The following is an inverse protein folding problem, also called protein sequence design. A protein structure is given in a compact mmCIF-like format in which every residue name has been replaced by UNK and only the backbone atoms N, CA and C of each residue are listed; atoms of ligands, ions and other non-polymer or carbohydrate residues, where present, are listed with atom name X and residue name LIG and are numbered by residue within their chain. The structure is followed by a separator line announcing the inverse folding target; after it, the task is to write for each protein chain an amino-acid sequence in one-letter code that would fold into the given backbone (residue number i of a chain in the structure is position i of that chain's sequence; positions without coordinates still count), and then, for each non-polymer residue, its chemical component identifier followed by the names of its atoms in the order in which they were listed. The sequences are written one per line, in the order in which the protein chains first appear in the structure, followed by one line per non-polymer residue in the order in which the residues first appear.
data_IF_089227932761
#
_entry.id   IF_089227932761
#
_cell.length_a   1.000
_cell.length_b   1.000
_cell.length_c   1.000
_cell.angle_alpha   90.00
_cell.angle_beta   90.00
_cell.angle_gamma   90.00
#
_symmetry.space_group_name_H-M   'P 1'
#
loop_
_entity.id
_entity.type
_entity.pdbx_description
1 polymer ?
#
# COMPACT_ATOMS: atom_id res chain seq x y z
N UNK A 1 5.39 27.32 -10.85
CA UNK A 1 4.39 26.03 -10.14
C UNK A 1 4.93 25.39 -9.56
N UNK A 2 4.14 25.73 -7.99
CA UNK A 2 4.84 25.21 -7.09
C UNK A 2 4.75 23.51 -5.79
N UNK A 3 5.85 23.52 -6.58
CA UNK A 3 6.09 21.93 -5.80
C UNK A 3 6.67 22.04 -5.07
N UNK A 4 4.89 21.05 -3.84
CA UNK A 4 5.02 21.20 -2.61
C UNK A 4 6.06 20.22 -1.87
N UNK A 5 6.51 18.86 -2.91
CA UNK A 5 7.05 18.32 -1.78
C UNK A 5 8.62 18.32 -2.76
N UNK A 6 9.77 18.06 -2.30
CA UNK A 6 10.86 17.83 -3.36
C UNK A 6 11.17 16.57 -3.56
N UNK A 7 11.05 15.88 -4.65
CA UNK A 7 11.54 14.54 -4.72
C UNK A 7 12.44 13.94 -4.68
N UNK A 8 13.03 13.15 -3.58
CA UNK A 8 14.46 12.80 -3.23
C UNK A 8 15.21 11.62 -4.43
N UNK A 9 14.01 10.54 -4.38
CA UNK A 9 14.04 8.96 -4.81
C UNK A 9 12.81 8.97 -5.95
N UNK A 10 12.90 7.68 -6.90
CA UNK A 10 11.66 7.04 -7.57
C UNK A 10 12.14 5.79 -7.02
N UNK A 11 11.18 4.76 -6.76
CA UNK A 11 11.14 3.01 -6.90
C UNK A 11 10.40 2.43 -7.49
N UNK A 12 10.31 1.54 -8.42
CA UNK A 12 9.18 0.34 -8.80
C UNK A 12 8.83 -0.20 -7.91
N UNK A 13 9.11 -0.24 -6.64
CA UNK A 13 8.03 -1.42 -6.06
C UNK A 13 8.18 -0.93 -4.81
N UNK A 14 7.30 -1.30 -3.83
CA UNK A 14 7.07 -1.01 -2.41
C UNK A 14 8.16 -1.71 -1.47
N UNK A 15 8.64 -2.83 -1.51
CA UNK A 15 9.53 -2.99 -0.99
C UNK A 15 11.12 -2.58 -1.00
N UNK A 16 11.31 -2.24 -2.37
CA UNK A 16 12.37 -0.86 -2.45
C UNK A 16 12.56 0.47 -2.00
N UNK A 17 10.91 0.52 -1.62
CA UNK A 17 10.77 1.96 -0.68
C UNK A 17 10.69 1.69 0.50
N UNK A 18 10.75 0.56 1.53
CA UNK A 18 10.86 0.04 2.48
C UNK A 18 12.28 -0.03 2.69
N UNK A 19 13.35 -0.43 2.11
CA UNK A 19 14.46 -1.01 2.30
C UNK A 19 15.77 0.54 2.54
N UNK A 20 14.79 1.51 1.44
CA UNK A 20 15.02 2.61 1.15
C UNK A 20 14.85 3.79 2.81
N UNK A 21 13.92 3.32 2.84
CA UNK A 21 13.47 4.19 4.34
C UNK A 21 14.12 3.40 5.79
N UNK A 22 14.09 2.18 5.02
CA UNK A 22 15.07 1.34 6.92
C UNK A 22 16.52 1.74 6.67
N UNK A 23 17.10 2.21 5.43
CA UNK A 23 18.14 2.77 5.29
C UNK A 23 18.59 4.12 5.54
N UNK A 24 17.29 4.82 5.48
CA UNK A 24 17.30 6.69 6.07
C UNK A 24 17.17 7.52 5.42
N UNK A 25 17.10 6.98 4.00
CA UNK A 25 17.35 7.57 3.04
C UNK A 25 15.93 8.78 2.68
N UNK A 26 14.81 8.76 3.56
CA UNK A 26 13.79 9.78 3.58
C UNK A 26 12.55 8.99 4.50
N UNK A 27 11.26 9.61 3.81
CA UNK A 27 10.31 9.56 4.37
C UNK A 27 9.06 9.39 3.23
N UNK A 28 8.02 8.35 3.30
CA UNK A 28 7.40 8.05 2.50
C UNK A 28 5.77 7.79 3.06
N UNK A 29 4.49 8.12 2.22
CA UNK A 29 3.38 7.28 2.57
C UNK A 29 3.26 6.26 1.74
N UNK A 30 2.76 5.13 2.73
CA UNK A 30 2.57 3.67 1.86
C UNK A 30 1.59 3.56 3.22
N UNK A 31 0.90 2.34 2.72
CA UNK A 31 -0.14 1.38 3.42
C UNK A 31 0.22 0.82 4.92
N UNK A 32 -0.23 1.28 5.13
CA UNK A 32 -0.32 0.62 6.85
C UNK A 32 -0.12 -0.94 6.83
N UNK A 33 -0.24 -1.41 6.37
CA UNK A 33 -0.95 -3.04 5.63
C UNK A 33 0.52 -3.88 5.68
N UNK A 34 1.25 -2.88 4.59
CA UNK A 34 2.49 -3.15 4.15
C UNK A 34 3.73 -3.11 4.86
N UNK A 35 3.62 -2.21 5.64
CA UNK A 35 4.75 -2.26 7.00
C UNK A 35 4.24 -2.22 8.13
N UNK A 36 3.68 -3.51 8.53
CA UNK A 36 3.15 -3.69 9.73
C UNK A 36 4.36 -4.43 10.58
N UNK A 37 4.81 -5.32 9.50
CA UNK A 37 6.23 -6.62 9.73
C UNK A 37 6.76 -5.20 10.51
N UNK A 38 7.39 -4.00 9.78
CA UNK A 38 8.74 -2.96 9.94
C UNK A 38 8.26 -2.32 11.16
N UNK A 39 6.83 -1.65 11.42
CA UNK A 39 6.34 -1.37 13.02
C UNK A 39 6.89 -2.42 13.71
N UNK A 40 6.14 -3.15 13.91
CA UNK A 40 5.97 -4.36 14.74
C UNK A 40 7.62 -4.75 15.36
N UNK A 41 8.60 -4.95 14.44
CA UNK A 41 9.73 -4.92 14.48
C UNK A 41 10.98 -3.44 14.92
N UNK A 42 10.11 -2.53 15.00
CA UNK A 42 11.04 -1.32 15.29
C UNK A 42 11.54 -0.75 14.28
N UNK A 43 11.99 -1.33 12.95
CA UNK A 43 12.56 -0.82 11.52
C UNK A 43 12.12 0.18 11.03
N UNK A 44 11.03 0.41 11.64
CA UNK A 44 10.32 1.91 10.85
C UNK A 44 9.05 2.23 11.95
N UNK A 45 9.33 3.57 11.71
CA UNK A 45 8.04 4.45 12.65
C UNK A 45 7.22 5.06 11.88
N UNK A 46 6.04 5.48 12.23
CA UNK A 46 4.71 6.49 11.38
C UNK A 46 5.40 7.39 12.15
N UNK A 47 4.68 8.43 11.26
CA UNK A 47 4.52 9.86 11.79
C UNK A 47 2.44 10.08 11.57
N UNK A 48 2.20 10.53 13.01
CA UNK A 48 1.17 10.82 12.69
C UNK A 48 1.02 12.62 12.29
N UNK A 49 -0.01 12.47 11.08
CA UNK A 49 -0.63 13.97 10.58
C UNK A 49 -2.06 14.32 10.70
N UNK A 50 -1.86 15.40 11.44
CA UNK A 50 -3.46 15.92 12.14
C UNK A 50 -4.09 16.31 10.76
N UNK A 51 -5.21 15.80 11.21
CA UNK A 51 -6.22 16.23 10.11
C UNK A 51 -6.34 15.41 8.66
N UNK A 52 -5.28 14.50 8.56
CA UNK A 52 -5.10 14.04 7.34
C UNK A 52 -5.53 12.38 7.67
N UNK A 53 -6.30 12.09 6.78
CA UNK A 53 -7.27 10.88 6.76
C UNK A 53 -7.41 10.07 5.11
N UNK A 54 -6.23 9.22 4.85
CA UNK A 54 -6.36 8.64 3.50
C UNK A 54 -6.96 7.95 3.57
N UNK A 55 -8.05 7.16 3.31
CA UNK A 55 -8.97 6.02 2.63
C UNK A 55 -8.48 5.75 1.50
N UNK A 56 -8.55 4.16 1.11
CA UNK A 56 -8.73 3.86 -0.60
C UNK A 56 -9.26 2.78 -0.55
N UNK A 57 -10.10 2.37 -1.46
CA UNK A 57 -11.42 1.73 -1.68
C UNK A 57 -9.93 0.30 -2.90
N UNK A 58 -10.73 -1.07 -2.21
CA UNK A 58 -9.63 -2.34 -2.97
C UNK A 58 -11.54 -2.64 -4.25
N UNK A 59 -11.16 -3.11 -5.30
CA UNK A 59 -12.16 -3.24 -6.14
C UNK A 59 -11.51 -4.64 -6.69
N UNK A 60 -12.92 -5.22 -7.51
CA UNK A 60 -12.73 -6.69 -7.58
C UNK A 60 -13.19 -6.44 -9.19
N UNK A 61 -11.91 -6.66 -10.12
CA UNK A 61 -11.79 -6.47 -11.48
C UNK A 61 -11.77 -7.72 -12.31
N UNK A 62 -13.29 -7.74 -13.12
CA UNK A 62 -12.81 -9.19 -14.37
C UNK A 62 -13.43 -8.65 -15.48
N UNK A 63 -13.38 -9.25 -16.56
CA UNK A 63 -13.62 -9.36 -17.85
C UNK A 63 -15.40 -9.26 -17.84
N UNK A 64 -16.11 -8.34 -18.64
CA UNK A 64 -17.31 -8.23 -18.11
C UNK A 64 -18.40 -9.13 -19.23
N UNK A 65 -17.21 -9.69 -20.60
CA UNK A 65 -17.85 -11.03 -20.97
C UNK A 65 -16.92 -12.12 -20.84
N UNK A 66 -17.09 -12.22 -19.50
CA UNK A 66 -16.41 -13.67 -19.30
C UNK A 66 -16.92 -14.05 -18.16
N UNK A 67 -17.29 -15.49 -17.97
CA UNK A 67 -18.27 -16.11 -17.17
C UNK A 67 -17.12 -16.08 -15.88
N UNK A 68 -17.12 -16.28 -14.49
CA UNK A 68 -15.78 -16.56 -13.70
C UNK A 68 -15.99 -18.21 -13.35
N UNK A 69 -14.90 -18.73 -13.42
CA UNK A 69 -14.85 -19.74 -13.26
C UNK A 69 -15.42 -20.80 -11.77
N UNK A 70 -15.69 -21.57 -11.47
CA UNK A 70 -16.57 -21.84 -10.23
C UNK A 70 -15.08 -21.26 -8.95
N UNK A 71 -13.89 -21.92 -9.18
CA UNK A 71 -12.96 -21.15 -8.42
C UNK A 71 -12.62 -19.76 -8.27
N UNK A 72 -13.04 -18.97 -9.33
CA UNK A 72 -12.57 -17.56 -9.18
C UNK A 72 -13.60 -17.02 -8.45
N UNK A 73 -15.17 -17.84 -8.29
CA UNK A 73 -16.41 -17.37 -7.77
C UNK A 73 -16.27 -17.65 -6.22
N UNK A 74 -15.85 -18.83 -5.88
CA UNK A 74 -15.06 -19.56 -4.43
C UNK A 74 -13.92 -18.30 -3.88
N UNK A 75 -12.96 -17.60 -5.11
CA UNK A 75 -12.27 -16.87 -4.29
C UNK A 75 -13.13 -15.06 -3.70
N UNK A 76 -13.38 -15.37 -4.85
CA UNK A 76 -14.23 -13.38 -4.69
C UNK A 76 -15.49 -13.64 -3.58
N UNK A 77 -16.13 -14.89 -3.27
CA UNK A 77 -16.61 -15.22 -1.99
C UNK A 77 -15.73 -15.17 -0.77
N UNK A 78 -14.73 -15.59 -0.92
CA UNK A 78 -13.64 -15.79 0.44
C UNK A 78 -13.42 -14.51 0.76
N UNK A 79 -12.78 -13.30 -0.13
CA UNK A 79 -12.53 -11.97 -0.46
C UNK A 79 -12.86 -11.18 0.31
N UNK A 80 -14.67 -11.87 0.25
CA UNK A 80 -15.76 -10.87 0.61
C UNK A 80 -15.60 -10.92 2.45
N UNK A 81 -15.65 -12.16 2.80
CA UNK A 81 -15.71 -11.92 4.74
C UNK A 81 -14.42 -11.86 5.15
N UNK A 82 -12.95 -11.15 4.34
CA UNK A 82 -12.52 -10.74 5.47
C UNK A 82 -12.34 -9.33 5.22
#
# INVERSE_FOLDING_TARGET
PEQLLNVVMEFGSTEAIKEALIAGLGVSILSRTSIRREIRDGLLREIPIRGLRLQRDFYQVFHRHRALSPVSQAFLHFLKQR
#
